data_IF_920333863885
#
_entry.id   IF_920333863885
#
_cell.length_a   1.000
_cell.length_b   1.000
_cell.length_c   1.000
_cell.angle_alpha   90.00
_cell.angle_beta   90.00
_cell.angle_gamma   90.00
#
_symmetry.space_group_name_H-M   'P 1'
#
loop_
_entity.id
_entity.type
_entity.pdbx_description
1 polymer ?
#
# COMPACT_ATOMS: atom_id res chain seq x y z
N UNK A 1 10.13 4.49 -41.97
CA UNK A 1 11.16 5.20 -43.07
C UNK A 1 11.48 4.65 -43.82
N UNK A 2 11.51 5.33 -45.16
CA UNK A 2 12.06 4.67 -46.71
C UNK A 2 13.69 4.64 -46.47
N UNK A 3 14.15 3.78 -47.18
CA UNK A 3 14.98 3.43 -47.82
C UNK A 3 15.95 4.50 -47.99
N UNK A 4 15.79 5.42 -48.16
CA UNK A 4 16.33 6.98 -48.77
C UNK A 4 16.87 7.73 -47.35
N UNK A 5 15.68 7.68 -46.74
CA UNK A 5 15.25 8.80 -45.60
C UNK A 5 16.40 7.48 -44.80
N UNK A 6 16.22 6.31 -44.74
CA UNK A 6 17.75 5.58 -43.52
C UNK A 6 18.72 5.83 -44.02
N UNK A 7 19.27 5.62 -45.17
CA UNK A 7 20.59 6.38 -45.59
C UNK A 7 20.85 7.90 -45.08
N UNK A 8 20.20 8.52 -44.90
CA UNK A 8 20.30 9.68 -44.17
C UNK A 8 20.84 10.19 -42.57
N UNK A 9 20.05 8.53 -42.09
CA UNK A 9 19.97 8.63 -40.70
C UNK A 9 21.24 7.91 -39.67
N UNK A 10 22.06 7.01 -40.49
CA UNK A 10 23.28 6.76 -40.29
C UNK A 10 23.98 7.22 -39.66
N UNK A 11 24.08 6.81 -38.05
CA UNK A 11 24.99 7.18 -37.03
C UNK A 11 24.12 7.96 -36.05
N UNK A 12 22.57 8.42 -36.67
CA UNK A 12 22.20 8.99 -35.70
C UNK A 12 20.65 8.02 -34.75
N UNK A 13 20.05 8.70 -33.59
CA UNK A 13 19.47 8.28 -33.01
C UNK A 13 18.05 7.47 -33.70
N UNK A 14 17.29 6.54 -33.27
CA UNK A 14 16.18 6.17 -34.18
C UNK A 14 15.55 5.34 -32.69
N UNK A 15 14.17 5.38 -33.08
CA UNK A 15 13.36 4.55 -32.34
C UNK A 15 12.94 3.13 -33.29
N UNK A 16 12.66 2.12 -32.38
CA UNK A 16 12.95 0.91 -32.88
C UNK A 16 11.10 0.18 -32.13
N UNK A 17 10.15 0.13 -32.62
CA UNK A 17 8.85 0.27 -32.11
C UNK A 17 8.13 -1.47 -32.25
N UNK A 18 8.34 -2.16 -31.42
CA UNK A 18 7.59 -3.59 -31.46
C UNK A 18 6.07 -3.61 -30.48
N UNK A 19 4.81 -4.11 -31.15
CA UNK A 19 3.82 -3.87 -30.69
C UNK A 19 3.50 -4.83 -28.93
N UNK A 20 4.89 -5.97 -29.18
CA UNK A 20 4.90 -7.05 -28.33
C UNK A 20 5.74 -7.13 -27.81
N UNK A 21 7.02 -6.23 -28.10
CA UNK A 21 8.30 -6.47 -27.59
C UNK A 21 9.05 -5.24 -26.78
N UNK A 22 7.49 -3.97 -27.16
CA UNK A 22 7.97 -2.55 -26.77
C UNK A 22 8.75 -1.72 -27.39
N UNK A 23 9.17 -0.61 -26.68
CA UNK A 23 9.81 0.41 -27.73
C UNK A 23 11.15 0.79 -27.12
N UNK A 24 12.58 1.07 -28.00
CA UNK A 24 13.62 1.38 -28.06
C UNK A 24 14.02 2.12 -28.45
N UNK A 25 14.98 2.75 -28.10
CA UNK A 25 15.88 3.84 -28.92
C UNK A 25 17.30 3.61 -28.79
N UNK A 26 18.27 3.56 -30.29
CA UNK A 26 19.09 3.39 -30.51
C UNK A 26 19.30 4.12 -31.82
N UNK A 27 21.00 3.68 -32.41
CA UNK A 27 21.85 4.04 -33.52
C UNK A 27 21.36 3.19 -34.41
N UNK A 28 21.39 3.72 -35.58
CA UNK A 28 21.46 3.17 -36.76
C UNK A 28 22.69 2.72 -37.62
N UNK A 29 22.90 2.19 -37.31
CA UNK A 29 24.94 1.80 -37.42
C UNK A 29 24.79 0.90 -39.09
N UNK A 30 23.86 0.21 -39.51
CA UNK A 30 23.89 0.12 -40.92
C UNK A 30 22.73 -0.19 -42.07
N UNK A 31 22.81 -0.50 -43.08
CA UNK A 31 21.57 -0.70 -43.81
C UNK A 31 21.89 -1.79 -44.82
N UNK A 32 20.92 -3.05 -44.44
CA UNK A 32 20.96 -3.84 -45.48
C UNK A 32 19.75 -4.24 -46.19
N UNK A 33 20.05 -4.20 -47.52
CA UNK A 33 18.90 -3.99 -48.85
C UNK A 33 19.58 -4.19 -49.57
N UNK A 34 18.72 -5.84 -49.65
CA UNK A 34 18.37 -6.46 -50.55
C UNK A 34 17.35 -6.42 -51.87
N UNK A 35 17.97 -6.73 -53.55
CA UNK A 35 16.89 -6.76 -54.47
C UNK A 35 15.47 -7.49 -53.98
N UNK A 36 14.03 -7.04 -54.01
CA UNK A 36 12.94 -7.62 -53.92
C UNK A 36 12.64 -7.96 -52.33
N UNK A 37 13.45 -7.42 -51.15
CA UNK A 37 12.92 -7.90 -49.67
C UNK A 37 12.92 -6.23 -49.76
N UNK A 38 12.34 -6.62 -47.94
CA UNK A 38 12.35 -5.37 -46.93
C UNK A 38 13.66 -4.84 -46.88
N UNK A 39 13.87 -3.64 -46.42
CA UNK A 39 15.25 -3.44 -45.67
C UNK A 39 15.19 -3.61 -44.32
N UNK A 40 16.53 -4.23 -43.97
CA UNK A 40 16.89 -4.27 -42.69
C UNK A 40 17.74 -3.15 -42.03
N UNK A 41 17.69 -2.51 -40.86
CA UNK A 41 18.68 -1.78 -40.21
C UNK A 41 19.44 -2.52 -39.02
N UNK A 42 20.66 -2.46 -39.52
CA UNK A 42 21.72 -2.56 -38.11
C UNK A 42 21.35 -1.85 -36.91
N UNK A 43 21.12 -2.11 -36.15
CA UNK A 43 20.73 -0.82 -35.07
C UNK A 43 21.57 -1.34 -33.37
N UNK A 44 22.22 -0.52 -32.91
CA UNK A 44 22.52 -0.62 -31.30
C UNK A 44 21.73 -0.07 -30.33
N UNK A 45 21.22 -0.80 -29.93
CA UNK A 45 20.32 -0.51 -28.77
C UNK A 45 21.24 0.37 -27.81
N UNK A 46 20.43 2.01 -27.14
CA UNK A 46 21.18 2.41 -25.93
C UNK A 46 19.86 3.04 -24.82
N UNK A 47 18.75 2.33 -25.22
CA UNK A 47 17.64 2.70 -24.25
C UNK A 47 16.45 1.84 -24.66
N UNK A 48 15.49 1.91 -23.85
CA UNK A 48 14.01 1.51 -23.93
C UNK A 48 13.34 2.59 -23.67
N UNK A 49 12.25 2.69 -23.97
CA UNK A 49 10.95 3.85 -23.83
C UNK A 49 9.81 3.30 -23.64
N UNK A 50 9.90 1.67 -24.34
CA UNK A 50 8.36 1.34 -23.42
C UNK A 50 8.80 -0.14 -23.59
N UNK A 51 8.47 -0.73 -22.11
CA UNK A 51 8.41 -2.56 -21.68
C UNK A 51 7.82 -3.24 -22.68
N UNK A 52 8.15 -4.43 -22.96
CA UNK A 52 7.23 -5.62 -23.12
C UNK A 52 6.06 -5.57 -23.12
N UNK A 53 5.13 -5.77 -23.62
CA UNK A 53 3.86 -6.02 -23.36
C UNK A 53 3.66 -7.44 -22.75
N UNK A 54 2.99 -7.76 -21.32
CA UNK A 54 2.44 -8.63 -20.60
C UNK A 54 1.61 -9.33 -20.96
N UNK A 55 2.09 -10.64 -21.02
CA UNK A 55 0.97 -11.60 -21.76
C UNK A 55 0.31 -12.10 -20.12
N UNK A 56 -1.24 -11.68 -19.71
CA UNK A 56 -2.14 -12.06 -18.69
C UNK A 56 -2.68 -13.42 -18.95
N UNK A 57 -2.48 -14.03 -19.89
CA UNK A 57 -3.73 -14.70 -20.33
C UNK A 57 -3.41 -16.12 -20.05
N UNK A 58 -2.14 -16.29 -20.02
CA UNK A 58 -1.14 -17.44 -19.83
C UNK A 58 -0.73 -17.64 -18.07
N UNK A 59 -1.93 -17.92 -17.07
CA UNK A 59 -1.36 -17.75 -15.61
C UNK A 59 -0.61 -19.19 -14.74
N UNK A 60 -0.24 -20.23 -16.05
CA UNK A 60 0.30 -20.99 -15.88
C UNK A 60 2.09 -21.07 -15.47
N UNK A 61 2.05 -20.07 -16.40
CA UNK A 61 4.07 -19.89 -16.78
C UNK A 61 4.27 -18.18 -15.65
N UNK A 62 5.01 -18.34 -14.80
CA UNK A 62 5.25 -17.02 -14.10
C UNK A 62 5.99 -16.44 -14.77
N UNK A 63 5.99 -16.12 -16.19
CA UNK A 63 7.41 -15.80 -16.86
C UNK A 63 6.72 -14.25 -17.29
N UNK A 64 7.39 -12.97 -16.89
CA UNK A 64 7.27 -11.88 -16.80
C UNK A 64 8.02 -11.63 -18.41
N UNK A 65 7.53 -11.33 -19.83
CA UNK A 65 8.25 -10.92 -20.76
C UNK A 65 8.94 -10.12 -20.65
N UNK A 66 10.47 -10.47 -21.01
CA UNK A 66 11.12 -9.79 -20.14
C UNK A 66 12.08 -9.01 -22.06
N UNK A 67 12.49 -7.61 -22.16
CA UNK A 67 13.34 -7.03 -23.47
C UNK A 67 14.02 -7.99 -24.11
N UNK A 68 14.11 -8.27 -25.18
CA UNK A 68 14.74 -9.30 -25.96
C UNK A 68 16.38 -8.79 -26.28
N UNK A 69 16.09 -7.49 -26.45
CA UNK A 69 17.37 -6.78 -26.43
C UNK A 69 18.38 -5.85 -25.36
N UNK A 70 19.56 -6.20 -25.41
CA UNK A 70 20.61 -5.51 -24.05
C UNK A 70 20.74 -4.23 -24.35
N UNK A 71 21.19 -3.23 -23.84
CA UNK A 71 22.22 -2.33 -24.04
C UNK A 71 23.31 -2.54 -24.68
N UNK A 72 23.77 -1.77 -26.04
CA UNK A 72 25.03 -1.82 -26.48
C UNK A 72 24.88 -3.09 -26.91
N UNK A 73 24.66 -3.96 -27.51
CA UNK A 73 23.83 -4.99 -28.58
C UNK A 73 23.54 -4.55 -29.70
N UNK A 74 24.29 -4.73 -31.00
CA UNK A 74 23.34 -4.62 -32.55
C UNK A 74 22.26 -5.65 -32.95
N UNK A 75 21.83 -5.53 -33.65
CA UNK A 75 20.20 -6.17 -34.16
C UNK A 75 20.05 -6.23 -34.89
N UNK A 76 20.14 -7.03 -35.77
CA UNK A 76 18.54 -6.81 -37.13
C UNK A 76 17.50 -6.48 -37.20
N UNK A 77 17.58 -5.59 -37.95
CA UNK A 77 15.79 -4.95 -37.29
C UNK A 77 15.23 -4.82 -38.99
N UNK A 78 13.75 -4.84 -39.23
CA UNK A 78 13.15 -5.31 -40.19
C UNK A 78 12.45 -3.31 -40.28
N UNK A 79 13.12 -2.93 -41.66
CA UNK A 79 12.65 -1.04 -41.51
C UNK A 79 11.47 -1.05 -41.42
N UNK A 80 10.34 -1.65 -41.61
CA UNK A 80 8.95 -1.40 -40.94
C UNK A 80 8.91 -0.83 -39.51
N UNK A 81 9.35 -1.14 -38.73
CA UNK A 81 9.74 -1.24 -37.56
C UNK A 81 10.91 0.26 -36.59
N UNK A 82 10.98 0.88 -37.78
CA UNK A 82 12.47 2.21 -37.43
C UNK A 82 11.23 3.31 -37.58
N UNK A 83 11.91 4.22 -36.89
CA UNK A 83 11.07 5.21 -36.75
C UNK A 83 12.61 6.56 -36.83
N UNK A 84 12.49 7.48 -37.42
CA UNK A 84 13.59 9.11 -36.88
C UNK A 84 13.09 9.36 -35.34
N UNK A 85 13.92 9.77 -34.82
CA UNK A 85 13.56 10.58 -33.33
C UNK A 85 14.00 12.08 -33.05
N UNK A 86 13.29 13.17 -32.73
CA UNK A 86 14.53 14.28 -32.49
C UNK A 86 14.93 14.16 -30.98
N UNK A 87 16.08 14.51 -30.70
CA UNK A 87 17.16 13.71 -29.91
C UNK A 87 16.80 14.89 -28.62
N UNK A 88 16.40 16.08 -28.67
CA UNK A 88 16.03 16.91 -27.88
C UNK A 88 15.15 16.78 -26.46
N UNK A 89 14.95 15.43 -25.68
CA UNK A 89 14.59 15.11 -25.05
C UNK A 89 15.04 13.52 -24.79
N UNK A 90 15.71 13.23 -25.28
CA UNK A 90 15.95 11.40 -25.03
C UNK A 90 16.73 10.95 -23.74
N UNK A 91 16.66 10.27 -22.72
CA UNK A 91 17.25 9.62 -21.64
C UNK A 91 18.00 8.35 -22.26
N UNK A 92 19.25 8.56 -22.68
CA UNK A 92 20.35 7.66 -23.55
C UNK A 92 20.89 6.55 -22.80
N UNK A 93 20.42 6.74 -21.02
CA UNK A 93 20.81 5.73 -20.52
C UNK A 93 20.12 4.26 -20.43
N UNK A 94 20.72 3.46 -20.58
CA UNK A 94 19.82 1.95 -20.82
C UNK A 94 19.28 1.76 -19.12
N UNK A 95 20.29 1.92 -18.18
CA UNK A 95 19.32 1.83 -17.11
C UNK A 95 18.30 2.43 -16.59
N UNK A 96 18.73 3.77 -16.22
CA UNK A 96 17.40 4.78 -16.06
C UNK A 96 16.57 4.80 -16.94
N UNK A 97 16.73 4.62 -18.05
CA UNK A 97 15.16 3.91 -18.95
C UNK A 97 14.45 2.94 -18.63
N UNK A 98 15.35 2.01 -18.40
CA UNK A 98 14.70 0.45 -18.11
C UNK A 98 13.75 0.55 -16.55
N UNK A 99 14.68 1.10 -16.08
CA UNK A 99 14.04 1.75 -14.44
C UNK A 99 12.00 2.49 -14.80
N UNK A 100 12.35 3.70 -15.61
CA UNK A 100 11.65 4.54 -15.87
C UNK A 100 10.45 3.71 -16.68
N UNK A 101 10.74 2.62 -17.39
CA UNK A 101 10.11 1.71 -17.97
C UNK A 101 9.11 0.74 -17.22
N UNK A 102 9.35 0.18 -16.54
CA UNK A 102 9.16 -0.51 -15.86
C UNK A 102 8.25 -0.42 -14.57
N UNK A 103 8.64 1.65 -13.97
CA UNK A 103 7.65 1.95 -13.37
C UNK A 103 6.34 2.61 -13.92
N UNK A 104 6.29 3.14 -15.75
CA UNK A 104 5.68 3.11 -15.95
C UNK A 104 4.24 2.03 -15.88
N UNK A 105 5.06 0.70 -16.87
CA UNK A 105 4.56 -0.44 -16.65
C UNK A 105 3.44 -0.80 -15.24
N UNK A 106 4.31 -0.98 -14.52
CA UNK A 106 3.71 -1.11 -12.63
C UNK A 106 2.22 0.02 -12.70
N UNK A 107 2.82 1.46 -13.14
CA UNK A 107 1.90 2.16 -13.07
C UNK A 107 0.22 2.01 -13.43
N UNK A 108 0.69 1.51 -14.61
CA UNK A 108 -0.38 1.11 -15.81
C UNK A 108 -1.23 -0.07 -15.23
N UNK A 109 -0.64 -0.92 -14.62
CA UNK A 109 -1.06 -2.27 -14.43
C UNK A 109 -1.89 -1.72 -12.50
N UNK A 110 -1.34 -0.69 -12.32
CA UNK A 110 -1.90 -0.48 -10.71
C UNK A 110 -3.51 0.37 -11.55
N UNK A 111 -3.34 0.83 -12.44
CA UNK A 111 -4.20 1.75 -12.73
C UNK A 111 -5.34 0.79 -13.27
N UNK A 112 -5.24 -0.33 -14.04
CA UNK A 112 -6.51 -1.40 -15.12
C UNK A 112 -6.91 -2.38 -13.45
N UNK A 113 -6.00 -2.76 -12.50
CA UNK A 113 -6.41 -2.87 -11.09
C UNK A 113 -7.43 -2.05 -10.31
N UNK A 114 -7.49 -1.03 -10.03
CA UNK A 114 -8.15 -0.03 -9.88
C UNK A 114 -9.48 0.20 -10.86
N UNK A 115 -9.39 0.16 -12.14
CA UNK A 115 -11.00 0.14 -12.63
C UNK A 115 -11.65 -1.51 -12.48
N UNK A 116 -10.71 -2.76 -12.87
CA UNK A 116 -10.93 -4.13 -12.84
C UNK A 116 -12.03 -4.31 -11.26
N UNK A 117 -11.32 -3.44 -9.73
CA UNK A 117 -11.71 -3.30 -9.02
C UNK A 117 -12.89 -2.94 -8.84
N UNK A 118 -12.82 -1.45 -9.21
CA UNK A 118 -14.72 -0.72 -9.25
C UNK A 118 -15.33 -1.36 -10.21
N UNK A 119 -15.17 -1.75 -11.64
CA UNK A 119 -16.18 -2.60 -11.89
C UNK A 119 -16.67 -4.16 -11.09
N UNK A 120 -15.87 -4.91 -10.69
CA UNK A 120 -16.22 -5.75 -9.41
C UNK A 120 -17.06 -5.16 -8.42
N UNK A 121 -16.77 -4.40 -8.03
CA UNK A 121 -17.72 -3.83 -7.07
C UNK A 121 -19.17 -3.27 -6.80
N UNK A 122 -18.96 -2.60 -8.57
CA UNK A 122 -20.61 -1.83 -9.05
C UNK A 122 -20.95 -3.85 -9.20
N UNK A 123 -20.79 -4.64 -9.81
CA UNK A 123 -21.41 -5.84 -9.99
C UNK A 123 -21.50 -6.69 -8.70
N UNK A 124 -20.89 -6.74 -7.69
CA UNK A 124 -21.48 -7.04 -6.24
C UNK A 124 -22.26 -6.49 -6.00
N UNK A 125 -22.46 -4.95 -6.12
CA UNK A 125 -23.59 -4.20 -5.31
C UNK A 125 -25.23 -4.76 -6.79
N UNK A 126 -24.66 -4.80 -7.50
CA UNK A 126 -26.10 -5.50 -8.27
C UNK A 126 -26.65 -6.56 -8.02
N UNK A 127 -25.52 -7.37 -7.65
CA UNK A 127 -26.16 -8.70 -7.46
C UNK A 127 -26.55 -8.56 -5.45
N UNK A 128 -26.20 -7.63 -4.89
CA UNK A 128 -26.95 -7.69 -3.53
C UNK A 128 -28.23 -7.18 -3.35
N UNK A 129 -28.35 -6.22 -4.71
CA UNK A 129 -29.50 -5.92 -5.33
C UNK A 129 -30.80 -7.19 -5.00
N UNK A 130 -30.15 -8.30 -5.57
CA UNK A 130 -31.23 -9.10 -6.36
C UNK A 130 -31.18 -10.21 -5.32
N UNK A 131 -30.14 -10.77 -5.00
CA UNK A 131 -29.54 -11.40 -3.76
C UNK A 131 -29.00 -10.43 -2.65
N UNK A 132 -29.93 -10.53 -1.51
CA UNK A 132 -29.37 -10.02 -0.30
C UNK A 132 -28.73 -11.03 0.70
N UNK A 133 -28.89 -12.08 0.30
CA UNK A 133 -28.21 -13.52 0.84
C UNK A 133 -27.10 -13.48 0.35
N UNK A 134 -26.47 -12.82 -0.63
CA UNK A 134 -24.99 -12.52 -1.15
C UNK A 134 -24.07 -12.04 -0.31
N UNK A 135 -23.37 -13.16 0.58
CA UNK A 135 -22.16 -12.19 1.35
C UNK A 135 -20.85 -11.68 -0.32
N UNK A 136 -21.06 -10.87 0.10
CA UNK A 136 -19.55 -10.02 -0.70
C UNK A 136 -18.52 -10.51 -0.08
N UNK A 137 -17.71 -11.78 -0.64
CA UNK A 137 -16.49 -12.41 -0.62
C UNK A 137 -15.60 -11.00 -1.05
N UNK A 138 -15.23 -10.22 -0.45
CA UNK A 138 -14.67 -9.42 -1.00
C UNK A 138 -13.33 -10.23 -0.59
N UNK A 139 -12.79 -10.24 -2.32
CA UNK A 139 -11.09 -10.78 -2.18
C UNK A 139 -10.47 -9.99 -0.79
N UNK A 140 -9.82 -10.65 0.00
CA UNK A 140 -9.04 -10.47 1.07
C UNK A 140 -8.02 -9.42 0.65
N UNK A 141 -7.36 -9.24 -0.36
CA UNK A 141 -6.55 -8.39 -0.73
C UNK A 141 -7.04 -6.62 -0.81
N UNK A 142 -8.17 -6.79 -1.17
CA UNK A 142 -8.84 -5.24 -1.07
C UNK A 142 -9.15 -4.41 0.06
N UNK A 143 -8.95 -5.53 1.45
CA UNK A 143 -9.23 -5.15 2.50
C UNK A 143 -8.24 -4.61 3.69
N UNK A 144 -6.80 -5.09 2.78
CA UNK A 144 -5.16 -4.30 2.92
C UNK A 144 -4.34 -2.83 2.25
N UNK A 145 -3.38 -2.78 3.28
CA UNK A 145 -2.71 -1.44 2.74
C UNK A 145 -1.46 -2.19 2.41
N UNK A 146 -0.58 -1.95 2.11
CA UNK A 146 0.48 -2.96 1.76
C UNK A 146 1.72 -1.40 2.17
N UNK A 147 2.68 -1.74 2.88
CA UNK A 147 3.83 -0.84 2.92
C UNK A 147 5.43 -1.67 2.56
N UNK A 148 6.10 -1.09 2.80
CA UNK A 148 7.83 -1.37 2.59
C UNK A 148 8.67 -1.27 3.96
N UNK A 149 9.25 -2.17 4.32
CA UNK A 149 10.03 -1.60 5.38
C UNK A 149 11.42 -1.45 5.22
N UNK A 150 11.85 -0.03 6.16
CA UNK A 150 12.78 1.18 5.28
C UNK A 150 13.67 0.90 7.14
N UNK A 151 14.73 0.78 6.81
CA UNK A 151 15.64 0.73 7.99
C UNK A 151 16.91 2.16 7.96
N UNK A 152 16.06 2.98 8.74
CA UNK A 152 17.44 4.36 8.80
C UNK A 152 18.36 4.21 10.33
N UNK A 153 19.22 3.66 10.40
CA UNK A 153 20.51 3.79 11.05
C UNK A 153 20.28 3.18 12.18
N UNK A 154 19.46 3.31 12.98
CA UNK A 154 18.81 2.46 14.19
C UNK A 154 17.07 2.52 14.27
N UNK A 155 16.42 3.68 13.33
CA UNK A 155 14.84 3.32 13.34
C UNK A 155 14.33 2.63 12.58
N UNK A 156 13.70 2.16 12.35
CA UNK A 156 12.32 1.60 11.81
C UNK A 156 11.38 2.34 11.22
N UNK A 157 11.16 2.05 9.76
CA UNK A 157 9.91 2.66 9.51
C UNK A 157 9.13 2.12 8.50
N UNK A 158 7.42 2.23 8.34
CA UNK A 158 6.68 1.58 7.54
C UNK A 158 6.68 2.78 6.47
N UNK A 159 6.96 2.57 4.66
CA UNK A 159 7.01 3.70 3.87
C UNK A 159 5.36 2.93 3.45
N UNK A 160 5.13 3.85 2.99
CA UNK A 160 3.59 3.82 1.84
C UNK A 160 3.45 3.76 0.96
N UNK A 161 2.59 3.76 -0.05
CA UNK A 161 2.62 3.92 -1.42
C UNK A 161 3.20 5.62 -1.96
N UNK A 162 2.83 6.42 -1.10
CA UNK A 162 2.76 8.45 -1.02
C UNK A 162 3.93 8.54 -0.76
N UNK A 163 5.28 7.73 -0.10
CA UNK A 163 6.14 7.90 0.53
C UNK A 163 5.93 8.63 1.26
N UNK A 164 5.37 8.53 2.57
CA UNK A 164 5.05 8.81 4.27
C UNK A 164 5.52 7.60 4.65
N UNK A 165 6.55 8.27 5.95
CA UNK A 165 7.10 6.88 6.41
C UNK A 165 6.27 7.23 7.52
N UNK A 166 6.28 5.80 8.10
CA UNK A 166 6.01 5.81 9.70
C UNK A 166 6.33 4.53 10.51
N UNK A 167 6.56 5.56 11.54
CA UNK A 167 7.64 4.97 12.55
C UNK A 167 7.16 3.52 12.92
N UNK A 168 7.51 2.20 13.26
CA UNK A 168 7.43 0.92 13.17
C UNK A 168 7.46 0.84 15.12
N UNK A 169 8.12 1.91 15.47
CA UNK A 169 7.95 1.87 17.07
C UNK A 169 7.13 1.98 17.74
N UNK A 170 6.36 1.35 18.36
CA UNK A 170 4.70 1.57 19.24
C UNK A 170 3.46 1.65 18.60
N UNK A 171 3.73 0.82 16.84
CA UNK A 171 2.71 0.83 16.32
C UNK A 171 1.70 -0.11 16.60
N UNK A 172 0.42 0.50 17.27
CA UNK A 172 -0.28 -0.39 17.42
C UNK A 172 -1.11 -1.34 16.90
N UNK A 173 -0.76 -1.72 15.92
CA UNK A 173 -1.29 -2.45 14.48
C UNK A 173 -1.13 -3.86 14.54
N UNK A 174 -1.58 -5.26 14.14
CA UNK A 174 -1.46 -6.30 13.68
C UNK A 174 -0.83 -6.04 12.07
N UNK A 175 0.20 -6.84 11.50
CA UNK A 175 0.75 -7.24 10.63
C UNK A 175 0.49 -8.20 10.14
N UNK A 176 0.82 -8.18 8.88
CA UNK A 176 0.80 -9.71 8.21
C UNK A 176 1.90 -9.48 7.22
N UNK A 177 2.58 -10.21 7.63
CA UNK A 177 3.88 -10.13 7.07
C UNK A 177 4.18 -12.02 6.05
N UNK A 178 4.89 -11.77 4.76
CA UNK A 178 5.17 -12.72 3.72
C UNK A 178 6.00 -13.82 3.92
N UNK A 179 5.55 -15.49 4.50
CA UNK A 179 6.63 -16.63 4.46
C UNK A 179 6.32 -17.38 3.99
N UNK A 180 6.88 -17.40 2.90
CA UNK A 180 6.95 -19.11 1.81
C UNK A 180 5.48 -18.98 0.80
N UNK A 181 5.37 -17.72 0.49
CA UNK A 181 4.08 -17.35 0.00
C UNK A 181 2.81 -16.95 0.61
N UNK A 182 3.20 -17.36 1.78
CA UNK A 182 1.85 -17.27 2.95
C UNK A 182 1.60 -16.11 3.83
N UNK A 183 0.48 -15.51 4.29
CA UNK A 183 0.73 -14.11 5.06
C UNK A 183 0.68 -14.61 6.48
N UNK A 184 1.16 -14.67 7.17
CA UNK A 184 1.05 -14.79 8.77
C UNK A 184 0.99 -13.50 9.44
N UNK A 185 -0.45 -13.38 10.27
CA UNK A 185 -0.25 -12.01 11.53
C UNK A 185 0.20 -12.32 12.58
N UNK A 186 1.33 -11.17 12.58
CA UNK A 186 2.31 -10.57 13.05
C UNK A 186 2.39 -9.92 14.26
N UNK A 187 2.39 -9.67 15.10
CA UNK A 187 3.14 -8.13 16.31
C UNK A 187 4.77 -7.47 16.22
N UNK A 188 4.63 -6.42 16.12
CA UNK A 188 5.85 -6.12 16.15
C UNK A 188 7.00 -5.80 17.04
N UNK A 189 8.15 -6.83 17.42
CA UNK A 189 8.88 -7.15 18.61
C UNK A 189 9.66 -6.08 18.58
N UNK A 190 11.04 -6.21 18.27
CA UNK A 190 12.25 -5.20 18.14
C UNK A 190 12.87 -5.24 16.79
N UNK A 191 13.25 -4.04 16.36
CA UNK A 191 14.31 -4.17 15.57
C UNK A 191 13.38 -4.53 13.67
N UNK A 192 13.96 -5.60 13.07
CA UNK A 192 13.55 -6.13 11.99
C UNK A 192 12.80 -7.62 12.58
N UNK A 193 11.89 -7.89 13.57
CA UNK A 193 11.74 -8.81 14.31
C UNK A 193 10.46 -8.75 14.73
N UNK A 194 9.37 -9.48 14.38
CA UNK A 194 8.18 -9.63 14.28
C UNK A 194 7.72 -11.02 15.40
N UNK A 195 6.52 -11.05 16.13
CA UNK A 195 5.79 -12.26 16.50
C UNK A 195 4.48 -12.78 16.01
N UNK A 196 4.31 -13.76 16.14
CA UNK A 196 2.91 -14.57 15.85
C UNK A 196 2.68 -15.07 17.32
N UNK A 197 1.19 -15.05 17.30
CA UNK A 197 0.66 -15.67 18.64
C UNK A 197 0.99 -17.14 19.29
N UNK A 198 1.52 -18.26 18.43
CA UNK A 198 2.38 -18.94 19.10
C UNK A 198 4.04 -18.54 19.57
N UNK A 199 4.47 -17.15 19.44
CA UNK A 199 5.53 -16.63 19.85
C UNK A 199 6.70 -17.33 18.72
N UNK A 200 6.17 -17.01 17.92
CA UNK A 200 7.24 -17.74 16.76
C UNK A 200 7.68 -16.30 16.33
N UNK A 201 9.42 -16.37 16.08
CA UNK A 201 9.89 -15.01 15.78
C UNK A 201 10.33 -15.23 14.04
N UNK A 202 9.48 -14.20 13.65
CA UNK A 202 9.92 -13.98 12.39
C UNK A 202 10.86 -12.99 11.84
N UNK A 203 12.08 -12.96 11.02
CA UNK A 203 13.12 -11.99 11.10
C UNK A 203 12.40 -11.66 9.54
N UNK A 204 12.56 -10.09 9.22
CA UNK A 204 12.18 -9.43 7.70
C UNK A 204 13.57 -8.55 7.53
N UNK A 205 13.64 -8.06 6.22
CA UNK A 205 15.08 -7.79 5.88
C UNK A 205 14.24 -5.97 5.58
N UNK A 206 15.31 -5.37 5.13
CA UNK A 206 14.58 -3.85 4.86
C UNK A 206 14.41 -4.30 3.08
N UNK A 207 13.38 -3.37 2.78
CA UNK A 207 12.70 -3.43 1.88
C UNK A 207 11.11 -4.65 1.30
N UNK A 208 11.27 -5.55 2.33
CA UNK A 208 10.08 -6.76 2.28
C UNK A 208 8.76 -5.61 2.48
N UNK A 209 7.73 -5.99 2.12
CA UNK A 209 6.41 -5.81 1.61
C UNK A 209 5.84 -6.90 3.18
N UNK A 210 5.05 -5.30 3.84
CA UNK A 210 4.52 -5.74 5.37
C UNK A 210 2.72 -5.54 4.55
N UNK A 211 1.74 -5.95 5.55
CA UNK A 211 0.50 -5.53 4.97
C UNK A 211 -0.45 -5.40 6.36
N UNK A 212 -1.16 -3.98 6.41
CA UNK A 212 -2.03 -3.76 7.88
C UNK A 212 -3.91 -3.95 7.12
N UNK A 213 -4.55 -5.03 7.41
CA UNK A 213 -5.96 -4.75 7.31
C UNK A 213 -6.51 -3.50 7.64
N UNK A 214 -7.17 -2.79 6.42
CA UNK A 214 -7.68 -1.42 6.10
C UNK A 214 -8.84 -1.11 7.42
N UNK A 215 -9.73 -2.18 7.90
CA UNK A 215 -10.14 -2.09 9.06
C UNK A 215 -9.68 -1.74 10.47
N UNK A 216 -8.09 -1.94 10.61
CA UNK A 216 -7.57 -1.29 11.39
C UNK A 216 -7.29 -0.19 11.20
N UNK A 217 -7.71 0.57 10.57
CA UNK A 217 -7.31 2.47 10.24
C UNK A 217 -9.28 2.91 10.49
N UNK A 218 -9.62 1.91 10.70
CA UNK A 218 -11.27 2.50 11.29
C UNK A 218 -10.89 2.77 12.83
N UNK A 219 -11.36 4.60 12.86
CA UNK A 219 -10.62 5.36 14.15
C UNK A 219 -10.84 4.28 15.77
N UNK A 220 -12.31 3.78 15.63
CA UNK A 220 -12.87 3.01 16.65
C UNK A 220 -12.37 2.14 16.64
N UNK A 221 -11.80 1.36 15.93
CA UNK A 221 -11.06 -0.33 16.41
C UNK A 221 -9.56 -0.09 16.83
N UNK A 222 -8.83 1.32 16.13
CA UNK A 222 -7.94 1.74 16.99
C UNK A 222 -7.83 2.20 18.34
N UNK A 223 -9.10 2.80 18.44
CA UNK A 223 -9.84 3.16 19.80
C UNK A 223 -9.76 2.17 21.07
N UNK A 224 -10.38 0.97 20.01
CA UNK A 224 -10.54 -0.64 21.21
C UNK A 224 -9.14 -0.75 21.99
N UNK A 225 -8.44 -1.12 20.88
CA UNK A 225 -7.06 -1.79 20.28
C UNK A 225 -5.93 -0.72 21.69
N UNK A 226 -6.41 0.49 21.97
CA UNK A 226 -5.33 1.30 22.31
C UNK A 226 -6.31 0.93 24.24
N UNK A 227 -7.24 1.00 24.12
CA UNK A 227 -7.47 0.61 25.66
C UNK A 227 -6.74 -0.55 26.25
N UNK A 228 -6.57 -0.37 27.72
CA UNK A 228 -6.11 -1.39 28.51
C UNK A 228 -7.33 -2.35 28.42
N UNK A 229 -7.07 -3.80 28.87
CA UNK A 229 -8.37 -4.60 29.63
C UNK A 229 -9.44 -3.98 30.47
N UNK A 230 -9.07 -3.50 31.46
CA UNK A 230 -9.75 -2.63 32.49
C UNK A 230 -10.51 -1.65 31.91
N UNK A 231 -9.98 -0.78 31.37
CA UNK A 231 -10.44 0.77 31.02
C UNK A 231 -11.69 -0.25 29.66
N UNK A 232 -11.21 -0.89 29.03
CA UNK A 232 -12.37 -1.83 27.55
C UNK A 232 -13.14 -2.30 28.08
N UNK A 233 -12.98 -2.84 29.49
CA UNK A 233 -14.19 -3.67 30.11
C UNK A 233 -14.78 -2.79 30.94
N UNK A 234 -14.68 -1.65 31.28
CA UNK A 234 -15.66 0.27 32.09
C UNK A 234 -15.94 0.21 30.58
N UNK A 235 -15.72 0.06 29.73
CA UNK A 235 -16.31 1.03 28.22
C UNK A 235 -17.68 -0.17 27.92
N UNK A 236 -17.81 -1.20 28.17
CA UNK A 236 -18.21 -2.74 27.58
C UNK A 236 -19.48 -2.34 28.62
N UNK A 237 -19.19 -2.43 30.02
CA UNK A 237 -20.01 -2.31 30.96
C UNK A 237 -20.89 -0.94 30.77
N UNK A 238 -20.04 0.19 30.62
CA UNK A 238 -21.02 1.29 30.15
C UNK A 238 -22.17 1.06 29.02
N UNK A 239 -21.73 0.61 28.21
CA UNK A 239 -22.53 0.68 26.71
C UNK A 239 -23.49 -0.49 27.32
N UNK A 240 -23.61 -1.77 27.73
CA UNK A 240 -24.55 -2.50 28.66
C UNK A 240 -25.45 -1.80 29.21
N UNK A 241 -25.00 -0.72 30.37
CA UNK A 241 -26.10 -0.09 31.19
C UNK A 241 -27.48 0.68 29.79
N UNK A 242 -26.41 0.58 28.96
CA UNK A 242 -27.65 1.68 27.94
C UNK A 242 -28.25 0.83 27.07
N UNK A 243 -27.74 -0.75 27.28
CA UNK A 243 -28.65 -2.14 26.21
C UNK A 243 -27.93 -1.28 24.48
N UNK A 244 -26.66 -1.19 24.38
CA UNK A 244 -25.95 -0.52 23.52
C UNK A 244 -24.33 -2.05 23.14
N UNK A 245 -23.84 -1.71 22.31
CA UNK A 245 -22.97 -2.64 22.07
C UNK A 245 -22.16 -1.96 21.24
N UNK A 246 -20.45 -2.70 20.78
CA UNK A 246 -19.16 -1.82 20.46
C UNK A 246 -20.05 -2.31 18.91
N UNK A 247 -20.66 -2.96 18.54
CA UNK A 247 -21.90 -3.15 17.08
C UNK A 247 -22.24 -1.47 16.74
N UNK A 248 -22.86 -0.93 17.48
CA UNK A 248 -23.45 0.02 17.37
C UNK A 248 -22.98 1.60 17.18
N UNK A 249 -21.14 1.24 17.02
CA UNK A 249 -20.61 2.59 17.09
C UNK A 249 -20.90 3.28 15.65
N UNK A 250 -21.21 4.21 15.84
CA UNK A 250 -21.51 5.28 13.80
C UNK A 250 -20.93 6.00 13.61
N UNK A 251 -20.29 6.62 14.68
CA UNK A 251 -18.65 7.50 14.63
C UNK A 251 -17.98 7.26 15.85
N UNK A 252 -16.65 7.39 15.33
CA UNK A 252 -15.57 7.26 16.59
C UNK A 252 -14.36 8.65 16.02
N UNK A 253 -14.20 10.00 16.59
CA UNK A 253 -13.22 10.44 16.48
C UNK A 253 -12.06 10.33 17.68
N UNK A 254 -11.31 9.35 17.14
CA UNK A 254 -9.71 9.13 18.11
C UNK A 254 -8.77 10.18 17.87
N UNK A 255 -8.67 11.38 18.53
CA UNK A 255 -7.46 12.16 18.23
C UNK A 255 -6.24 11.55 19.22
N UNK A 256 -5.39 10.37 20.21
CA UNK A 256 -4.60 10.39 20.60
C UNK A 256 -3.48 9.45 19.43
N UNK A 257 -4.17 8.46 18.43
CA UNK A 257 -3.61 8.11 17.57
C UNK A 257 -2.54 9.07 16.79
N UNK A 258 -3.22 10.60 16.41
CA UNK A 258 -2.61 11.60 16.00
C UNK A 258 -1.51 12.42 16.62
N UNK A 259 -1.43 12.55 17.99
CA UNK A 259 -0.80 12.66 19.03
C UNK A 259 0.22 11.95 19.13
N UNK A 260 0.22 10.71 18.91
CA UNK A 260 1.22 9.41 18.85
C UNK A 260 2.37 9.97 17.33
N UNK A 261 1.59 10.13 16.38
CA UNK A 261 1.88 10.03 15.10
C UNK A 261 2.68 11.23 15.13
N UNK A 262 2.38 12.15 15.59
CA UNK A 262 2.71 14.03 15.38
C UNK A 262 4.14 14.66 16.34
N UNK A 263 4.71 13.42 17.20
CA UNK A 263 5.68 13.68 17.88
C UNK A 263 6.61 13.03 18.37
N UNK A 264 7.92 13.31 18.41
CA UNK A 264 9.16 13.00 17.69
C UNK A 264 9.74 12.21 19.24
N UNK A 265 8.86 13.58 20.37
CA UNK A 265 10.02 12.81 21.61
C UNK A 265 8.72 13.57 22.52
N UNK A 266 7.30 13.71 22.75
CA UNK A 266 6.69 13.18 24.17
C UNK A 266 5.95 12.32 24.34
N UNK A 267 6.47 12.64 25.90
CA UNK A 267 6.52 11.42 26.81
C UNK A 267 4.89 11.69 27.61
N UNK A 268 4.13 12.54 27.25
CA UNK A 268 3.02 13.16 27.93
C UNK A 268 1.68 13.36 26.89
N UNK A 269 0.74 12.88 27.02
CA UNK A 269 -0.53 13.06 26.31
C UNK A 269 -1.82 12.85 26.90
N UNK A 270 -2.70 13.96 26.86
CA UNK A 270 -4.00 14.22 27.18
C UNK A 270 -4.85 14.58 25.81
N UNK A 271 -6.19 14.00 26.26
CA UNK A 271 -6.99 14.68 25.54
C UNK A 271 -8.73 14.37 25.33
N UNK A 272 -9.35 13.86 24.58
CA UNK A 272 -11.00 13.63 24.42
C UNK A 272 -11.12 12.75 23.28
N UNK A 273 -11.56 11.74 23.22
CA UNK A 273 -12.56 11.39 22.35
C UNK A 273 -13.79 11.29 21.98
N UNK A 274 -14.38 11.42 21.00
CA UNK A 274 -15.73 11.59 20.93
C UNK A 274 -16.47 10.66 20.05
N UNK A 275 -17.34 9.74 20.73
CA UNK A 275 -17.81 8.58 19.88
C UNK A 275 -19.40 8.61 20.14
N UNK A 276 -19.90 8.50 19.29
CA UNK A 276 -21.29 7.81 19.27
C UNK A 276 -21.67 6.63 18.72
N UNK A 277 -22.53 6.10 19.52
CA UNK A 277 -23.45 5.21 19.29
C UNK A 277 -25.22 5.23 19.03
N UNK A 278 -25.73 4.66 17.91
CA UNK A 278 -27.04 4.38 17.57
C UNK A 278 -27.54 3.29 17.71
N UNK A 279 -28.48 3.01 18.58
CA UNK A 279 -29.48 1.66 17.54
C UNK A 279 -30.65 2.36 17.27
N UNK A 280 -31.76 1.45 17.26
CA UNK A 280 -32.82 2.27 16.55
C UNK A 280 -34.08 2.74 17.67
N UNK A 281 -33.39 2.90 18.57
CA UNK A 281 -34.10 3.56 19.97
C UNK A 281 -33.52 4.97 20.71
N UNK A 282 -32.33 4.60 20.48
CA UNK A 282 -31.84 5.62 21.64
C UNK A 282 -30.68 5.87 20.56
N UNK A 283 -29.83 7.62 20.83
CA UNK A 283 -28.21 7.74 20.38
C UNK A 283 -28.00 8.05 21.92
N UNK A 284 -26.22 7.36 21.94
CA UNK A 284 -25.38 7.50 23.17
C UNK A 284 -24.09 8.15 22.48
N UNK A 285 -23.58 9.52 23.28
CA UNK A 285 -22.55 9.82 23.06
C UNK A 285 -21.81 9.43 24.15
N UNK A 286 -20.39 9.66 24.23
CA UNK A 286 -19.62 8.98 25.09
C UNK A 286 -18.17 9.81 24.77
N UNK A 287 -17.71 10.51 25.91
CA UNK A 287 -16.43 11.80 25.97
C UNK A 287 -15.82 10.03 26.64
N UNK A 288 -14.52 10.24 25.66
CA UNK A 288 -13.47 9.29 26.42
C UNK A 288 -12.19 10.63 26.62
N UNK A 289 -11.69 10.50 27.63
CA UNK A 289 -11.22 11.21 28.12
C UNK A 289 -9.84 10.57 28.74
N UNK A 290 -8.91 10.90 28.13
CA UNK A 290 -7.12 10.00 28.50
C UNK A 290 -6.36 11.28 29.01
N UNK A 291 -5.19 10.54 29.44
CA UNK A 291 -3.94 11.17 30.26
C UNK A 291 -3.11 9.93 30.07
N UNK A 292 -1.93 9.93 29.25
CA UNK A 292 -1.30 8.66 29.39
C UNK A 292 0.39 9.76 29.57
N UNK A 293 1.20 9.28 30.72
CA UNK A 293 2.61 9.33 30.77
C UNK A 293 3.54 8.28 30.48
N UNK A 294 4.58 8.44 29.62
CA UNK A 294 5.47 7.41 29.02
C UNK A 294 6.41 7.93 30.65
N UNK A 295 6.89 6.93 31.02
CA UNK A 295 7.99 6.50 32.06
C UNK A 295 9.25 5.71 31.54
N UNK A 296 10.40 6.31 31.46
CA UNK A 296 11.91 5.55 31.17
C UNK A 296 12.39 4.58 32.22
N UNK A 297 11.88 4.92 33.69
CA UNK A 297 11.94 4.34 34.66
C UNK A 297 11.14 3.74 35.39
N UNK A 298 9.85 3.25 35.24
CA UNK A 298 8.78 2.94 36.01
C UNK A 298 7.80 2.46 35.03
N UNK A 299 6.60 1.96 35.91
CA UNK A 299 5.33 1.39 35.28
C UNK A 299 4.63 2.87 34.36
N UNK A 300 4.22 3.04 33.19
CA UNK A 300 3.49 4.01 32.51
C UNK A 300 2.27 4.70 33.14
N UNK A 301 2.01 5.72 32.70
CA UNK A 301 0.57 6.49 34.09
C UNK A 301 -0.55 6.63 32.57
N UNK A 302 -1.63 5.28 32.72
CA UNK A 302 -2.76 5.46 31.71
C UNK A 302 -3.88 5.86 32.97
N UNK A 303 -4.55 6.90 32.59
CA UNK A 303 -6.15 7.91 33.33
C UNK A 303 -7.00 7.23 31.69
N UNK A 304 -8.46 6.90 32.15
CA UNK A 304 -9.16 6.70 31.06
C UNK A 304 -10.54 7.46 31.72
N UNK A 305 -11.08 7.77 31.31
CA UNK A 305 -12.58 8.52 31.59
C UNK A 305 -13.77 8.53 30.78
N UNK A 306 -14.40 7.41 31.16
CA UNK A 306 -15.65 7.61 30.00
C UNK A 306 -16.62 7.64 30.69
N UNK A 307 -17.13 9.04 29.93
CA UNK A 307 -19.04 9.98 30.13
C UNK A 307 -19.61 9.90 28.82
N UNK A 308 -20.85 9.01 29.14
CA UNK A 308 -21.75 8.66 28.91
C UNK A 308 -23.10 9.65 29.16
N UNK A 309 -23.35 9.89 27.96
CA UNK A 309 -24.91 10.51 28.24
C UNK A 309 -25.98 10.62 26.94
N UNK A 310 -27.24 9.88 26.92
CA UNK A 310 -28.07 9.80 25.80
C UNK A 310 -29.03 10.67 25.69
N UNK A 311 -29.98 10.45 24.79
CA UNK A 311 -30.74 11.58 24.42
C UNK A 311 -32.12 11.68 25.12
N UNK A 312 -32.04 10.83 26.08
CA UNK A 312 -33.06 11.38 27.30
C UNK A 312 -32.20 11.88 28.61
N UNK A 313 -31.14 12.05 28.71
CA UNK A 313 -30.27 12.89 29.21
C UNK A 313 -29.71 12.13 30.50
N UNK A 314 -30.13 10.88 30.91
CA UNK A 314 -29.33 9.86 31.73
C UNK A 314 -27.84 9.81 30.68
N UNK A 315 -27.27 10.11 32.61
CA UNK A 315 -25.97 10.17 32.16
C UNK A 315 -25.26 8.93 33.46
N UNK A 316 -23.69 8.82 32.80
CA UNK A 316 -22.90 7.49 33.38
C UNK A 316 -21.92 7.76 33.50
N UNK A 317 -21.13 7.76 34.81
CA UNK A 317 -19.34 7.92 34.50
C UNK A 317 -18.60 6.50 34.71
N UNK A 318 -17.20 5.96 33.98
CA UNK A 318 -16.48 5.31 34.43
C UNK A 318 -15.42 5.68 34.65
N UNK A 319 -14.49 5.23 35.15
CA UNK A 319 -13.38 6.17 34.83
C UNK A 319 -11.90 4.69 35.68
N UNK A 320 -11.10 4.37 35.03
CA UNK A 320 -9.90 4.04 34.77
C UNK A 320 -8.05 4.21 35.13
N UNK A 321 -7.82 3.73 36.20
CA UNK A 321 -6.23 4.45 36.39
C UNK A 321 -5.11 3.50 36.85
N UNK A 322 -4.16 3.40 36.23
CA UNK A 322 -2.97 2.61 36.56
C UNK A 322 -2.27 3.44 37.78
N UNK A 323 -2.66 4.45 38.51
CA UNK A 323 -1.74 4.70 39.48
C UNK A 323 -2.13 4.34 40.78
N UNK A 324 -0.94 3.28 41.50
CA UNK A 324 -1.34 2.90 42.66
C UNK A 324 -1.93 3.75 43.78
N UNK A 325 -2.94 4.29 44.12
CA UNK A 325 -3.42 5.09 45.82
C UNK A 325 -2.90 4.42 46.98
#
# INVERSE_FOLDING_TARGET
>A
MNRKEASNHIGKPIRVIDPLLGSYIGELVDIIAEPRKPWRGIVKINAIEQYPVQNLSDIKNEVITRPPFTSGETYEIIGSKIEPVNVEDLELNFEESLRTALLNEISHFNMEKEKVSHVLNELQNELQKIDPSYTIQSSKEADYQYYTILKNSKDIYLNDQNNNLIPLSNCPFEFEINVNGHWHAVQYDDELSFVDDQTTNYEVAEGDQIRINKQQFDPYHIFINELEKPALDSLTNGLKKYEMSHEHCVNCHNNLLNQYLATNDDKYFKGVNFISYQNKSETLIVQHHYERKICTDGQDVTYDRFEFTNDKGRRLLMTYTTESS
#
